data_IF_170570679974
#
_entry.id   IF_170570679974
#
_cell.length_a   1.000
_cell.length_b   1.000
_cell.length_c   1.000
_cell.angle_alpha   90.00
_cell.angle_beta   90.00
_cell.angle_gamma   90.00
#
_symmetry.space_group_name_H-M   'P 1'
#
loop_
_entity.id
_entity.type
_entity.pdbx_description
1 polymer ?
#
# COMPACT_ATOMS: atom_id res chain seq x y z
N UNK A 1 17.22 0.16 -0.01
CA UNK A 1 15.52 0.92 -0.67
C UNK A 1 14.98 0.12 0.04
N UNK A 2 13.52 -0.15 0.18
CA UNK A 2 12.49 -1.02 0.32
C UNK A 2 11.81 -0.87 -0.65
N UNK A 3 11.27 -1.90 -1.22
CA UNK A 3 10.98 -2.00 -2.50
C UNK A 3 9.11 -2.83 -2.16
N UNK A 4 8.64 -1.72 -3.17
CA UNK A 4 7.33 -1.73 -2.93
C UNK A 4 6.52 -2.30 -4.38
N UNK A 5 5.25 -2.71 -4.34
CA UNK A 5 4.79 -3.13 -5.59
C UNK A 5 2.73 -2.58 -5.90
N UNK A 6 2.45 -2.05 -6.88
CA UNK A 6 1.00 -2.19 -7.11
C UNK A 6 0.15 -3.14 -7.36
N UNK A 7 -1.04 -2.88 -6.80
CA UNK A 7 -1.79 -3.75 -7.06
C UNK A 7 -3.05 -3.29 -7.32
N UNK A 8 -4.49 -3.65 -7.09
CA UNK A 8 -5.52 -3.61 -7.32
C UNK A 8 -6.69 -4.15 -6.21
N UNK A 9 -7.39 -3.32 -5.61
CA UNK A 9 -8.26 -4.57 -5.13
C UNK A 9 -9.35 -4.80 -5.83
N UNK A 10 -10.13 -5.67 -5.09
CA UNK A 10 -11.49 -6.16 -6.19
C UNK A 10 -12.31 -5.62 -6.54
N UNK A 11 -12.13 -4.44 -5.86
CA UNK A 11 -12.96 -2.79 -7.02
C UNK A 11 -12.21 -2.00 -7.69
N UNK A 12 -11.60 -2.67 -8.13
CA UNK A 12 -10.47 -1.95 -8.96
C UNK A 12 -9.83 -0.48 -8.35
N UNK A 13 -9.43 -0.35 -7.12
CA UNK A 13 -9.14 0.58 -5.90
C UNK A 13 -7.51 0.80 -6.23
N UNK A 14 -6.77 1.42 -6.45
CA UNK A 14 -5.45 1.30 -6.13
C UNK A 14 -4.68 0.77 -4.93
N UNK A 15 -3.62 0.18 -4.58
CA UNK A 15 -3.48 -1.06 -3.68
C UNK A 15 -1.77 -0.85 -3.82
N UNK A 16 -1.28 0.03 -2.78
CA UNK A 16 0.18 -0.33 -2.74
C UNK A 16 0.62 -1.51 -1.37
N UNK A 17 1.77 -2.56 -1.63
CA UNK A 17 2.12 -3.41 -1.24
C UNK A 17 3.27 -3.23 -0.71
N UNK A 18 3.82 -2.81 0.68
CA UNK A 18 5.55 -2.80 0.92
C UNK A 18 5.21 -3.71 2.42
N UNK A 19 6.66 -4.28 2.00
CA UNK A 19 6.58 -5.13 3.34
C UNK A 19 5.75 -6.14 4.27
N UNK A 20 5.29 -6.71 3.15
CA UNK A 20 3.90 -7.66 3.70
C UNK A 20 2.77 -7.04 4.33
N UNK A 21 2.56 -5.41 4.32
CA UNK A 21 1.17 -4.83 4.27
C UNK A 21 0.84 -3.96 3.08
N UNK A 22 -0.38 -4.04 3.25
CA UNK A 22 -0.98 -3.30 2.00
C UNK A 22 -1.75 -1.73 2.60
N UNK A 23 -1.52 -1.12 1.32
CA UNK A 23 -2.09 0.14 1.81
C UNK A 23 -2.95 1.01 0.73
N UNK A 24 -3.85 1.58 1.15
CA UNK A 24 -5.07 2.60 0.26
C UNK A 24 -4.57 3.96 -0.06
N UNK A 25 -5.05 4.52 -0.90
CA UNK A 25 -4.83 6.13 -1.14
C UNK A 25 -5.65 6.54 -0.05
N UNK A 26 -5.08 7.71 0.48
CA UNK A 26 -5.54 8.32 1.93
C UNK A 26 -5.60 10.07 1.01
N UNK A 27 -4.99 10.27 0.34
CA UNK A 27 -5.00 11.70 -0.52
C UNK A 27 -3.66 12.01 -1.31
N UNK A 28 -4.03 12.60 -2.41
CA UNK A 28 -3.32 12.40 -3.91
C UNK A 28 -2.67 14.44 -3.76
N UNK A 29 -1.80 14.94 -3.76
CA UNK A 29 -1.47 15.75 -4.18
C UNK A 29 -0.82 16.00 -5.66
N UNK A 30 -0.35 17.47 -5.86
CA UNK A 30 0.37 17.19 -7.59
C UNK A 30 1.51 16.66 -6.78
N UNK A 31 2.18 16.72 -6.03
CA UNK A 31 3.81 15.95 -6.13
C UNK A 31 3.83 15.17 -5.32
N UNK A 32 3.02 14.54 -3.82
CA UNK A 32 2.64 13.33 -3.55
C UNK A 32 1.31 12.78 -3.59
N UNK A 33 1.19 11.37 -3.36
CA UNK A 33 0.47 10.18 -2.68
C UNK A 33 0.64 9.59 -1.82
N UNK A 34 -0.46 10.25 -0.40
CA UNK A 34 0.11 9.74 0.98
C UNK A 34 -1.01 8.42 1.09
N UNK A 35 -0.31 7.44 1.33
CA UNK A 35 -0.88 5.92 1.23
C UNK A 35 -0.85 5.45 3.15
N UNK A 36 -1.86 5.23 3.75
CA UNK A 36 -2.63 4.24 4.49
C UNK A 36 -2.58 3.05 4.82
N UNK A 37 -2.10 2.45 5.80
CA UNK A 37 -2.62 0.97 5.81
C UNK A 37 -3.75 0.70 5.94
N UNK A 38 -4.60 -0.33 4.60
CA UNK A 38 -5.59 -0.70 4.88
C UNK A 38 -6.56 -1.25 5.97
N UNK A 39 -5.77 -1.54 6.99
CA UNK A 39 -6.30 -1.87 8.78
C UNK A 39 -6.56 -0.52 8.87
N UNK A 40 -6.34 0.96 8.93
CA UNK A 40 -6.01 1.90 9.60
C UNK A 40 -8.20 1.65 10.60
N UNK A 41 -8.95 1.13 10.22
CA UNK A 41 -10.60 1.25 10.97
C UNK A 41 -9.90 0.17 11.84
N UNK A 42 -9.68 -0.77 11.30
CA UNK A 42 -9.81 -2.60 11.98
C UNK A 42 -9.28 -2.72 12.74
N UNK A 43 -7.88 -1.68 12.89
CA UNK A 43 -7.13 -2.24 14.01
C UNK A 43 -6.46 -0.83 14.49
N UNK A 44 -7.11 -0.02 14.22
CA UNK A 44 -6.19 1.46 14.25
C UNK A 44 -4.65 1.90 14.05
N UNK A 45 -4.47 1.12 12.90
CA UNK A 45 -3.10 0.96 12.73
C UNK A 45 -2.84 2.55 12.18
N UNK A 46 -1.11 2.48 12.45
CA UNK A 46 -0.84 4.12 11.76
C UNK A 46 -0.03 3.96 11.25
N UNK A 47 0.48 2.98 10.12
CA UNK A 47 1.27 2.32 9.25
C UNK A 47 0.99 3.46 8.35
N UNK A 48 1.88 4.20 7.82
CA UNK A 48 1.89 5.31 6.56
C UNK A 48 2.87 5.26 5.69
N UNK A 49 2.42 5.45 4.06
CA UNK A 49 3.81 5.68 2.96
C UNK A 49 3.42 6.72 2.34
N UNK A 50 4.67 7.74 1.95
CA UNK A 50 4.47 8.56 0.66
C UNK A 50 5.29 8.27 -0.32
N UNK A 51 4.68 8.17 -1.70
CA UNK A 51 5.23 8.12 -2.90
C UNK A 51 5.15 9.32 -3.78
N UNK A 52 5.78 9.94 -4.80
CA UNK A 52 6.00 10.53 -5.39
C UNK A 52 4.16 10.85 -6.28
N UNK A 53 3.95 11.73 -7.07
CA UNK A 53 2.69 11.91 -8.00
C UNK A 53 2.64 10.72 -9.00
N UNK A 54 3.56 10.60 -9.70
CA UNK A 54 3.88 9.23 -10.57
C UNK A 54 3.90 7.87 -9.81
N UNK A 55 3.68 7.73 -8.60
CA UNK A 55 3.70 6.59 -7.73
C UNK A 55 5.35 5.29 -8.30
N UNK A 56 5.70 6.17 -8.79
CA UNK A 56 7.13 5.75 -9.06
C UNK A 56 8.21 5.19 -8.14
N UNK A 57 8.49 6.26 -7.11
CA UNK A 57 9.35 6.59 -5.84
C UNK A 57 8.30 6.57 -4.66
N UNK A 58 9.27 5.71 -3.44
CA UNK A 58 8.90 5.73 -2.11
C UNK A 58 10.22 6.59 -1.53
N UNK A 59 8.91 8.14 -0.85
CA UNK A 59 9.22 9.49 -0.90
C UNK A 59 9.54 8.83 0.66
N UNK A 60 8.42 8.12 1.69
CA UNK A 60 8.69 8.01 3.00
C UNK A 60 7.80 6.84 3.15
N UNK A 61 8.23 5.97 4.29
CA UNK A 61 7.38 4.79 5.11
C UNK A 61 7.45 5.51 6.69
N UNK A 62 6.30 5.00 7.11
CA UNK A 62 5.88 5.17 8.41
C UNK A 62 5.59 3.57 8.94
N UNK A 63 6.65 2.90 9.11
CA UNK A 63 6.17 1.00 9.90
C UNK A 63 5.47 1.06 11.48
N UNK A 64 4.86 2.34 11.10
CA UNK A 64 4.07 1.87 12.72
C UNK A 64 3.51 1.42 12.55
N UNK A 65 3.26 -0.13 12.57
CA UNK A 65 2.16 -0.62 12.49
C UNK A 65 1.95 -1.62 13.78
N UNK A 66 0.71 -1.94 14.51
CA UNK A 66 0.49 -2.24 15.07
C UNK A 66 -0.20 -4.01 15.15
N UNK A 67 -0.04 -4.25 14.03
CA UNK A 67 -0.25 -5.71 14.12
C UNK A 67 0.55 -6.39 12.71
N UNK A 68 0.90 -7.56 12.47
CA UNK A 68 1.54 -8.42 11.93
C UNK A 68 1.19 -8.16 10.28
N UNK A 69 1.84 -8.18 9.45
CA UNK A 69 2.09 -7.92 8.45
C UNK A 69 1.48 -9.56 7.99
N UNK A 70 1.15 -9.64 6.34
CA UNK A 70 0.33 -10.81 5.84
C UNK A 70 1.31 -11.00 4.98
N UNK A 71 2.56 -10.95 4.31
CA UNK A 71 3.21 -11.36 3.10
C UNK A 71 2.61 -12.43 2.34
N UNK A 72 2.37 -13.56 2.75
CA UNK A 72 1.62 -14.38 1.87
C UNK A 72 -0.05 -14.19 1.13
N UNK A 73 -0.66 -12.93 1.58
CA UNK A 73 -1.98 -12.72 1.77
C UNK A 73 -1.42 -11.38 0.52
N UNK A 74 -0.63 -10.88 0.95
CA UNK A 74 0.04 -9.30 -0.27
C UNK A 74 0.91 -10.27 -1.55
N UNK A 75 1.44 -11.61 -1.45
CA UNK A 75 1.80 -11.90 -2.69
C UNK A 75 0.42 -12.11 -3.45
N UNK A 76 -0.24 -12.90 -2.92
CA UNK A 76 -1.77 -13.19 -3.76
C UNK A 76 -1.81 -12.20 -4.61
N UNK A 77 -2.46 -10.96 -3.51
CA UNK A 77 -2.85 -9.69 -4.13
C UNK A 77 -2.22 -9.09 -5.64
N UNK A 78 -0.84 -9.31 -4.85
CA UNK A 78 0.12 -8.77 -6.25
C UNK A 78 0.11 -9.31 -7.31
N UNK A 79 0.10 -11.07 -7.36
CA UNK A 79 -0.34 -11.47 -8.51
C UNK A 79 -1.93 -11.85 -9.13
N UNK A 80 -3.03 -11.70 -8.14
CA UNK A 80 -4.43 -11.09 -8.47
C UNK A 80 -4.54 -10.26 -9.60
N UNK A 81 -4.00 -9.04 -9.05
CA UNK A 81 -3.85 -7.72 -9.83
C UNK A 81 -3.18 -7.73 -11.17
N UNK A 82 -2.31 -9.28 -11.23
CA UNK A 82 -1.46 -8.91 -12.86
C UNK A 82 -2.38 -10.02 -13.55
N UNK A 83 -3.15 -10.42 -13.64
CA UNK A 83 -3.82 -12.03 -14.27
C UNK A 83 -5.15 -10.87 -14.46
N UNK A 84 -5.92 -9.53 -14.33
CA UNK A 84 -6.92 -8.81 -14.62
C UNK A 84 -6.69 -8.24 -15.26
N UNK A 85 -6.16 -8.54 -16.59
CA UNK A 85 -5.81 -7.90 -17.70
C UNK A 85 -6.22 -8.49 -18.99
#
# INVERSE_FOLDING_TARGET
MSTFTFSTTEKNKPLLICKGFAYTIDKTTNDKSYWKCEHVRTFKCNGRIHTNCTHTTLLHEDDNHNHPGNPVSTEIRIFEGKIRH
#
